data_IF_011097577850
#
_entry.id   IF_011097577850
#
_cell.length_a   1.000
_cell.length_b   1.000
_cell.length_c   1.000
_cell.angle_alpha   90.00
_cell.angle_beta   90.00
_cell.angle_gamma   90.00
#
_symmetry.space_group_name_H-M   'P 1'
#
loop_
_entity.id
_entity.type
_entity.pdbx_description
1 polymer ?
#
# COMPACT_ATOMS: atom_id res chain seq x y z
N UNK A 1 5.48 -11.10 -9.15
CA UNK A 1 4.59 -9.52 -8.83
C UNK A 1 4.03 -9.20 -10.10
N UNK A 2 2.94 -9.06 -10.35
CA UNK A 2 2.50 -8.32 -11.14
C UNK A 2 2.89 -6.94 -11.52
N UNK A 3 3.15 -6.13 -12.82
CA UNK A 3 3.23 -4.89 -13.49
C UNK A 3 2.06 -4.09 -13.09
N UNK A 4 1.87 -3.32 -13.20
CA UNK A 4 0.32 -2.29 -13.14
C UNK A 4 -0.17 -2.12 -14.34
N UNK A 5 0.59 -2.02 -15.41
CA UNK A 5 -0.12 -2.10 -16.46
C UNK A 5 -0.86 -3.91 -16.60
N UNK A 6 -0.77 -4.79 -15.97
CA UNK A 6 -0.98 -5.73 -16.43
C UNK A 6 -1.94 -6.56 -15.30
N UNK A 7 -2.61 -5.48 -14.69
CA UNK A 7 -3.87 -5.58 -13.58
C UNK A 7 -5.15 -5.51 -14.32
N UNK A 8 -6.02 -6.86 -14.32
CA UNK A 8 -7.13 -6.97 -14.84
C UNK A 8 -8.09 -7.12 -13.76
N UNK A 9 -8.43 -7.28 -12.64
CA UNK A 9 -8.97 -7.46 -11.58
C UNK A 9 -9.97 -5.98 -10.97
N UNK A 10 -11.00 -6.61 -11.58
CA UNK A 10 -11.96 -5.28 -11.45
C UNK A 10 -12.10 -4.75 -10.25
N UNK A 11 -12.82 -5.69 -9.26
CA UNK A 11 -12.69 -5.35 -7.74
C UNK A 11 -11.33 -4.73 -6.99
N UNK A 12 -9.97 -5.14 -7.39
CA UNK A 12 -8.93 -4.21 -7.00
C UNK A 12 -8.77 -3.30 -7.59
N UNK A 13 -8.89 -3.02 -8.89
CA UNK A 13 -8.98 -1.21 -9.65
C UNK A 13 -9.89 -0.39 -8.69
N UNK A 14 -11.41 -1.10 -8.84
CA UNK A 14 -12.44 -0.05 -8.67
C UNK A 14 -11.83 0.71 -7.03
N UNK A 15 -11.40 -0.72 -6.28
CA UNK A 15 -11.27 -0.19 -4.93
C UNK A 15 -9.97 0.61 -5.45
N UNK A 16 -8.93 0.39 -5.83
CA UNK A 16 -7.76 1.83 -6.02
C UNK A 16 -8.82 3.02 -6.60
N UNK A 17 -9.56 3.05 -7.12
CA UNK A 17 -10.08 4.43 -7.57
C UNK A 17 -10.85 4.83 -6.40
N UNK A 18 -11.77 3.89 -5.92
CA UNK A 18 -13.03 4.55 -5.45
C UNK A 18 -12.90 5.12 -3.59
N UNK A 19 -12.06 3.75 -3.21
CA UNK A 19 -12.05 3.66 -1.48
C UNK A 19 -10.80 4.51 -1.14
N UNK A 20 -10.76 6.01 -1.75
CA UNK A 20 -9.75 7.01 -1.92
C UNK A 20 -9.67 7.95 -1.73
N UNK A 21 -9.36 8.99 -1.07
CA UNK A 21 -9.20 10.27 -0.46
C UNK A 21 -8.25 10.84 -1.25
N UNK A 22 -7.24 10.39 -1.78
CA UNK A 22 -6.12 11.23 -2.62
C UNK A 22 -6.89 11.53 -4.50
N UNK A 23 -6.06 12.74 -4.76
CA UNK A 23 -6.18 12.80 -6.09
C UNK A 23 -4.71 13.13 -6.94
N UNK A 24 -4.57 12.45 -8.50
CA UNK A 24 -3.12 12.62 -8.95
C UNK A 24 -3.99 13.57 -10.56
N UNK A 25 -3.47 14.69 -10.31
CA UNK A 25 -3.62 15.71 -11.68
C UNK A 25 -2.51 15.62 -12.69
N UNK A 26 -2.62 15.60 -13.56
CA UNK A 26 -1.33 15.80 -14.63
C UNK A 26 -1.55 17.23 -15.59
N UNK A 27 -0.70 18.15 -15.34
CA UNK A 27 -0.42 19.44 -15.64
C UNK A 27 0.82 19.81 -17.07
N UNK A 28 0.95 19.86 -17.63
CA UNK A 28 2.40 19.92 -18.86
C UNK A 28 2.70 18.55 -18.64
N UNK A 29 2.17 17.53 -18.39
CA UNK A 29 2.84 16.39 -18.55
C UNK A 29 3.74 15.96 -17.38
N UNK A 30 3.74 16.97 -16.56
CA UNK A 30 3.94 16.29 -15.01
C UNK A 30 2.59 16.25 -13.69
N UNK A 31 3.06 15.25 -13.02
CA UNK A 31 2.04 14.32 -12.19
C UNK A 31 2.24 16.01 -10.97
N UNK A 32 0.71 15.77 -10.13
CA UNK A 32 0.90 16.54 -8.97
C UNK A 32 0.11 15.57 -8.09
N UNK A 33 0.00 15.46 -6.57
CA UNK A 33 -0.05 14.30 -5.84
C UNK A 33 -0.98 15.13 -5.04
N UNK A 34 -1.94 14.97 -4.44
CA UNK A 34 -2.91 15.71 -3.18
C UNK A 34 -3.25 14.20 -2.54
N UNK A 35 -3.16 14.58 -1.11
CA UNK A 35 -3.19 13.82 -0.01
C UNK A 35 -2.30 12.89 -0.14
N UNK A 36 -2.96 11.26 0.69
CA UNK A 36 -1.39 10.21 1.21
C UNK A 36 -1.01 9.71 -0.07
N UNK A 37 0.61 9.79 -0.18
CA UNK A 37 1.36 9.37 -1.15
C UNK A 37 0.55 7.83 -1.44
N UNK A 38 0.96 7.17 -0.45
CA UNK A 38 0.21 5.63 -0.75
C UNK A 38 -0.81 5.25 -1.54
N UNK A 39 -1.95 6.19 -1.12
CA UNK A 39 -3.18 6.41 -2.08
C UNK A 39 -3.05 6.76 -3.41
N UNK A 40 -2.05 7.87 -3.63
CA UNK A 40 -1.67 8.39 -4.75
C UNK A 40 -1.03 7.03 -5.76
N UNK A 41 0.11 6.52 -4.87
CA UNK A 41 0.72 5.53 -5.73
C UNK A 41 -0.58 4.56 -6.61
N UNK A 42 -1.45 3.87 -5.74
CA UNK A 42 -2.76 3.21 -6.04
C UNK A 42 -3.53 3.75 -7.37
N UNK A 43 -3.35 5.37 -7.50
CA UNK A 43 -4.40 6.20 -8.47
C UNK A 43 -3.64 5.47 -9.75
N UNK A 44 -2.02 6.29 -9.47
CA UNK A 44 -1.35 6.07 -10.53
C UNK A 44 -0.82 4.57 -11.04
N UNK A 45 -1.31 3.64 -10.08
CA UNK A 45 -0.82 1.98 -11.11
C UNK A 45 -2.78 2.22 -11.44
N UNK A 46 -4.00 2.48 -11.11
CA UNK A 46 -4.73 2.07 -11.81
C UNK A 46 -4.82 2.87 -13.37
N UNK A 47 -3.91 4.01 -13.17
CA UNK A 47 -4.28 4.62 -14.41
C UNK A 47 -3.05 4.08 -15.81
N UNK A 48 -2.24 3.17 -14.79
CA UNK A 48 -1.26 2.89 -16.15
C UNK A 48 -2.04 1.11 -16.36
N UNK A 49 -2.92 0.61 -15.83
CA UNK A 49 -3.86 -0.40 -15.76
C UNK A 49 -5.08 0.50 -16.77
N UNK A 50 -4.78 1.34 -17.22
CA UNK A 50 -6.00 2.19 -18.58
C UNK A 50 -7.18 2.23 -17.49
N UNK A 51 -6.87 2.64 -16.52
CA UNK A 51 -8.46 3.11 -15.57
C UNK A 51 -8.78 4.73 -15.02
N UNK A 52 -9.60 5.44 -15.58
CA UNK A 52 -9.55 7.10 -14.75
C UNK A 52 -10.28 6.92 -13.70
N UNK A 53 -9.78 6.86 -13.12
CA UNK A 53 -10.27 6.88 -11.20
C UNK A 53 -11.22 8.15 -11.09
N UNK A 54 -10.79 9.41 -12.14
CA UNK A 54 -12.19 10.36 -11.76
C UNK A 54 -13.13 9.82 -12.29
N UNK A 55 -13.19 9.57 -12.99
CA UNK A 55 -14.62 9.01 -14.12
C UNK A 55 -14.95 7.45 -13.47
N UNK A 56 -14.11 6.73 -12.46
CA UNK A 56 -14.68 5.87 -11.83
C UNK A 56 -15.93 5.87 -10.45
N UNK A 57 -14.74 7.34 -10.53
CA UNK A 57 -15.93 7.88 -8.64
C UNK A 57 -16.89 9.39 -9.18
N UNK A 58 -16.91 9.33 -10.40
CA UNK A 58 -18.11 10.45 -10.79
C UNK A 58 -19.49 9.39 -11.28
N UNK A 59 -19.14 7.80 -11.77
CA UNK A 59 -20.42 7.22 -12.14
C UNK A 59 -20.40 5.83 -10.67
N UNK A 60 -19.78 6.13 -9.83
CA UNK A 60 -19.89 5.42 -7.95
C UNK A 60 -20.85 6.24 -7.23
N UNK A 61 -22.32 5.47 -6.86
CA UNK A 61 -23.32 5.97 -5.93
C UNK A 61 -22.46 5.61 -4.50
N UNK A 62 -21.56 6.36 -4.07
CA UNK A 62 -21.31 6.29 -2.82
C UNK A 62 -21.72 6.31 -1.45
N UNK A 63 -22.75 5.57 -1.19
CA UNK A 63 -22.92 5.68 -0.26
C UNK A 63 -22.42 5.85 1.35
N UNK A 64 -21.74 5.30 1.56
CA UNK A 64 -20.53 5.57 2.69
C UNK A 64 -18.89 5.05 2.34
N UNK A 65 -18.58 6.73 3.74
CA UNK A 65 -16.89 6.06 3.63
C UNK A 65 -16.76 6.06 5.16
N UNK A 66 -16.12 4.58 5.57
CA UNK A 66 -15.26 4.53 6.53
C UNK A 66 -13.98 4.90 6.35
N UNK A 67 -13.42 6.43 6.92
CA UNK A 67 -12.38 6.90 6.61
C UNK A 67 -11.17 6.16 7.52
N UNK A 68 -10.02 6.23 6.96
CA UNK A 68 -8.81 5.79 7.69
C UNK A 68 -8.42 6.28 9.03
N UNK A 69 -8.48 5.03 9.64
CA UNK A 69 -8.04 5.13 11.18
C UNK A 69 -6.95 4.20 11.46
N UNK A 70 -5.78 5.29 12.42
CA UNK A 70 -4.72 4.75 12.78
C UNK A 70 -4.69 3.53 13.56
N UNK A 71 -6.04 3.51 14.75
CA UNK A 71 -6.23 2.59 15.58
C UNK A 71 -7.10 1.14 14.52
N UNK A 72 -8.35 1.10 13.75
CA UNK A 72 -8.50 0.02 12.61
C UNK A 72 -7.07 -0.51 11.76
N UNK A 73 -6.30 0.40 11.61
CA UNK A 73 -5.64 0.40 10.18
C UNK A 73 -5.91 -0.42 8.95
N UNK A 74 -7.24 0.24 8.34
CA UNK A 74 -7.83 -0.02 7.44
C UNK A 74 -8.84 1.31 6.83
N UNK A 75 -9.50 1.82 5.75
CA UNK A 75 -10.60 2.42 5.41
C UNK A 75 -11.42 1.14 4.50
N UNK A 76 -13.04 1.83 4.38
CA UNK A 76 -14.04 1.25 3.55
C UNK A 76 -14.13 1.80 3.47
N UNK A 77 -15.40 1.83 1.35
CA UNK A 77 -16.30 2.26 0.91
C UNK A 77 -17.49 1.63 0.61
N UNK A 78 -18.03 1.90 0.84
CA UNK A 78 -19.46 1.58 0.23
C UNK A 78 -20.40 2.10 -0.95
N UNK A 79 -19.94 1.17 -2.00
CA UNK A 79 -21.05 1.69 -2.90
C UNK A 79 -22.58 0.82 -3.46
N UNK A 80 -23.24 1.78 -3.85
CA UNK A 80 -24.91 1.22 -4.29
C UNK A 80 -24.48 0.46 -5.94
N UNK A 81 -25.00 -0.54 -5.86
CA UNK A 81 -25.39 -1.39 -7.38
C UNK A 81 -26.11 -2.09 -7.33
N UNK A 82 -26.46 -1.84 -8.80
CA UNK A 82 -27.95 -2.65 -9.08
C UNK A 82 -28.47 -3.94 -8.67
N UNK A 83 -27.46 -4.72 -8.22
CA UNK A 83 -28.34 -5.66 -7.04
C UNK A 83 -27.52 -5.73 -5.61
N UNK A 84 -27.36 -4.57 -4.79
CA UNK A 84 -27.52 -4.06 -3.61
C UNK A 84 -26.15 -3.17 -3.19
N UNK A 85 -25.53 -3.87 -2.54
CA UNK A 85 -24.20 -2.84 -2.25
C UNK A 85 -22.67 -3.70 -2.03
N UNK A 86 -22.04 -3.17 -2.55
CA UNK A 86 -20.00 -3.49 -2.44
C UNK A 86 -20.09 -2.61 -1.35
N UNK A 87 -19.55 -3.75 -0.46
CA UNK A 87 -17.90 -3.13 0.28
C UNK A 87 -16.98 -2.95 0.15
N UNK A 88 -15.96 -2.30 -0.20
CA UNK A 88 -14.22 -2.03 -0.68
C UNK A 88 -13.95 -1.92 0.81
N UNK A 89 -12.48 -2.78 1.47
CA UNK A 89 -11.88 -2.72 2.19
C UNK A 89 -10.62 -2.66 2.28
N UNK A 90 -9.19 -1.72 2.72
CA UNK A 90 -8.19 -1.70 2.14
C UNK A 90 -7.16 -1.41 3.53
N UNK A 91 -6.38 -1.97 3.81
CA UNK A 91 -5.60 -1.46 4.94
C UNK A 91 -4.39 -2.35 5.75
N UNK A 92 -4.09 -2.83 6.46
CA UNK A 92 -3.03 -3.74 7.03
C UNK A 92 -3.09 -5.17 6.49
N UNK A 93 -2.03 -5.98 5.95
CA UNK A 93 -2.60 -6.76 5.17
C UNK A 93 -2.86 -7.89 6.07
N UNK A 94 -2.09 -8.26 7.24
CA UNK A 94 -2.61 -9.42 8.61
C UNK A 94 -3.99 -9.29 8.80
N UNK A 95 -4.59 -8.00 8.83
CA UNK A 95 -6.13 -7.97 9.31
C UNK A 95 -7.14 -8.10 8.26
N UNK A 96 -6.97 -7.95 7.20
CA UNK A 96 -7.56 -7.64 5.65
C UNK A 96 -7.32 -9.31 5.84
N UNK A 97 -6.41 -10.38 5.71
CA UNK A 97 -6.09 -11.38 5.32
C UNK A 97 -6.69 -12.60 6.37
N UNK A 98 -7.29 -12.04 7.52
CA UNK A 98 -7.80 -12.79 8.74
C UNK A 98 -9.31 -12.71 8.49
N UNK A 99 -9.77 -11.47 7.94
CA UNK A 99 -11.04 -10.86 7.83
C UNK A 99 -11.44 -12.13 6.98
N UNK A 100 -10.60 -12.24 5.65
CA UNK A 100 -10.92 -13.01 4.60
C UNK A 100 -11.16 -14.31 4.98
N UNK A 101 -12.51 -14.57 4.35
CA UNK A 101 -12.75 -16.17 5.05
C UNK A 101 -12.94 -16.95 3.42
N UNK A 102 -13.07 -16.01 2.12
CA UNK A 102 -12.74 -16.96 0.95
C UNK A 102 -11.48 -17.84 0.67
N UNK A 103 -10.47 -17.66 1.48
CA UNK A 103 -9.32 -18.42 1.23
C UNK A 103 -9.04 -19.39 2.36
N UNK A 104 -8.64 -20.66 1.61
CA UNK A 104 -8.03 -21.70 2.61
C UNK A 104 -6.73 -21.26 3.20
N UNK A 105 -6.57 -22.05 4.39
CA UNK A 105 -5.84 -21.80 5.72
C UNK A 105 -4.30 -21.88 4.97
N UNK A 106 -4.08 -22.89 3.88
CA UNK A 106 -3.05 -23.17 3.30
C UNK A 106 -2.46 -21.78 2.50
N UNK A 107 -3.64 -21.39 1.60
CA UNK A 107 -2.97 -20.01 0.71
C UNK A 107 -3.07 -19.02 1.66
N UNK A 108 -3.77 -18.58 3.02
CA UNK A 108 -3.05 -17.72 4.01
C UNK A 108 -1.79 -18.13 4.35
N UNK A 109 -1.56 -18.36 4.52
CA UNK A 109 0.23 -19.29 4.79
C UNK A 109 1.08 -18.49 4.06
N UNK A 110 0.93 -19.30 2.57
CA UNK A 110 1.71 -18.75 1.25
C UNK A 110 1.99 -17.19 1.00
N UNK A 111 0.44 -16.50 1.23
CA UNK A 111 0.26 -14.96 1.07
C UNK A 111 0.80 -14.26 2.55
N UNK A 112 1.08 -15.10 3.68
CA UNK A 112 1.65 -14.32 4.84
C UNK A 112 3.10 -14.02 4.32
N UNK A 113 3.98 -15.15 4.40
CA UNK A 113 5.11 -15.72 3.45
C UNK A 113 5.77 -14.34 2.38
N UNK A 114 4.80 -14.36 1.87
CA UNK A 114 4.80 -13.74 0.77
C UNK A 114 5.10 -12.04 1.13
N UNK A 115 3.85 -11.93 2.16
CA UNK A 115 4.03 -10.26 2.42
C UNK A 115 5.44 -10.03 3.99
N UNK A 116 5.24 -11.38 4.10
CA UNK A 116 6.90 -11.02 5.37
C UNK A 116 7.91 -10.88 4.38
N UNK A 117 8.46 -11.37 3.69
CA UNK A 117 9.01 -11.47 2.41
C UNK A 117 9.11 -9.84 2.23
N UNK A 118 8.59 -9.30 1.62
CA UNK A 118 8.49 -8.19 1.00
C UNK A 118 8.30 -6.85 2.11
N UNK A 119 8.20 -6.97 3.05
CA UNK A 119 8.25 -5.87 4.54
C UNK A 119 9.48 -6.07 4.79
N UNK A 120 10.61 -7.22 4.76
CA UNK A 120 12.25 -7.05 4.93
C UNK A 120 12.71 -5.96 3.44
N UNK A 121 11.69 -5.58 2.45
CA UNK A 121 12.60 -5.00 1.60
C UNK A 121 12.24 -3.75 1.70
N UNK A 122 11.90 -3.20 2.37
CA UNK A 122 11.59 -1.13 2.48
C UNK A 122 9.86 -1.03 2.07
N UNK A 123 9.54 -2.26 1.76
CA UNK A 123 7.87 -2.12 1.32
C UNK A 123 6.63 -1.43 1.83
N UNK A 124 5.40 -0.71 1.54
CA UNK A 124 4.39 -0.36 2.14
C UNK A 124 3.59 -1.45 1.53
N UNK A 125 3.34 -1.96 2.62
CA UNK A 125 2.34 -3.17 2.03
C UNK A 125 0.94 -2.79 2.44
N UNK A 126 -0.02 -3.11 1.72
CA UNK A 126 -1.92 -2.80 1.44
C UNK A 126 -2.03 -4.04 1.10
N UNK A 127 -3.30 -4.66 1.80
CA UNK A 127 -4.08 -5.83 1.35
C UNK A 127 -5.40 -5.18 0.63
N UNK A 128 -6.39 -6.09 0.20
CA UNK A 128 -7.49 -5.69 -0.40
C UNK A 128 -8.46 -6.24 -0.35
N UNK A 129 -9.84 -6.31 -0.01
CA UNK A 129 -10.62 -7.24 -0.06
C UNK A 129 -11.97 -6.39 -0.42
N UNK A 130 -13.00 -7.25 -0.86
CA UNK A 130 -14.49 -6.90 -1.30
C UNK A 130 -15.63 -7.83 -0.24
N UNK A 131 -16.73 -7.34 -0.34
CA UNK A 131 -18.08 -8.03 -0.12
C UNK A 131 -18.89 -7.59 -0.34
N UNK A 132 -19.76 -8.58 -1.20
CA UNK A 132 -21.18 -7.96 -1.44
C UNK A 132 -22.14 -8.46 -0.15
N UNK A 133 -22.92 -7.06 -0.02
CA UNK A 133 -24.03 -6.80 0.81
C UNK A 133 -25.50 -6.75 0.35
N UNK A 134 -26.55 -7.57 0.67
CA UNK A 134 -28.00 -7.38 -0.03
C UNK A 134 -28.59 -6.26 0.47
N UNK A 135 -28.35 -5.75 2.02
CA UNK A 135 -28.59 -4.34 2.33
C UNK A 135 -27.76 -3.51 2.68
N UNK A 136 -28.25 -2.30 2.75
CA UNK A 136 -27.14 -1.43 4.52
C UNK A 136 -28.17 -0.14 4.25
N UNK A 137 -28.35 -0.44 5.60
CA UNK A 137 -29.05 0.80 6.34
C UNK A 137 -28.50 2.09 7.07
N UNK A 138 -27.12 2.00 6.93
CA UNK A 138 -26.20 3.43 7.10
C UNK A 138 -25.82 2.94 9.11
N UNK A 139 -26.89 2.08 9.45
CA UNK A 139 -26.76 1.79 11.22
C UNK A 139 -25.63 0.93 11.30
N UNK A 140 -25.37 0.12 10.43
CA UNK A 140 -24.45 -1.39 10.45
C UNK A 140 -22.80 -0.34 11.16
N UNK A 141 -21.92 -1.03 11.94
CA UNK A 141 -20.42 -0.51 12.80
C UNK A 141 -20.05 -0.81 11.48
N UNK A 142 -18.51 -0.42 11.43
CA UNK A 142 -17.79 -0.73 10.55
C UNK A 142 -17.21 -2.31 10.76
N UNK A 143 -16.92 -2.87 11.57
CA UNK A 143 -16.70 -3.92 12.54
C UNK A 143 -17.68 -5.01 12.15
N UNK A 144 -18.73 -4.93 12.13
CA UNK A 144 -19.44 -5.69 11.68
C UNK A 144 -19.84 -6.24 10.34
N UNK A 145 -19.63 -5.09 9.25
CA UNK A 145 -19.20 -5.01 7.88
C UNK A 145 -18.40 -5.84 7.13
N UNK A 146 -16.81 -5.62 7.89
CA UNK A 146 -15.78 -6.04 7.30
C UNK A 146 -15.54 -7.49 8.44
N UNK A 147 -16.16 -8.13 7.99
CA UNK A 147 -16.66 -10.03 8.02
C UNK A 147 -16.93 -10.82 7.17
N UNK A 148 -15.92 -11.68 6.43
CA UNK A 148 -15.90 -12.69 5.53
C UNK A 148 -16.17 -12.58 4.19
N UNK A 149 -14.87 -11.57 4.15
CA UNK A 149 -14.27 -10.95 3.25
C UNK A 149 -14.08 -11.46 1.91
N UNK A 150 -14.42 -11.40 0.52
CA UNK A 150 -13.59 -12.05 -0.41
C UNK A 150 -11.58 -11.04 -0.76
N UNK A 151 -11.09 -12.13 -0.75
CA UNK A 151 -9.52 -11.55 -0.84
C UNK A 151 -9.07 -11.27 -2.05
N UNK A 152 -8.91 -9.86 -2.29
CA UNK A 152 -8.23 -9.57 -3.81
C UNK A 152 -7.04 -9.37 -3.92
N UNK A 153 -6.60 -9.65 -3.15
CA UNK A 153 -4.99 -9.77 -2.62
C UNK A 153 -4.22 -8.31 -2.41
N UNK A 154 -2.45 -8.43 -2.66
CA UNK A 154 -1.90 -7.18 -2.02
C UNK A 154 -1.06 -6.80 -2.71
N UNK A 155 -0.67 -5.22 -2.61
CA UNK A 155 0.39 -4.44 -3.15
C UNK A 155 1.52 -4.17 -2.43
N UNK A 156 2.45 -4.42 -3.17
CA UNK A 156 3.70 -3.46 -2.49
C UNK A 156 4.63 -1.94 -3.21
N UNK A 157 3.78 -0.70 -2.33
CA UNK A 157 4.48 0.41 -2.63
C UNK A 157 6.17 0.74 -2.09
N UNK A 158 6.89 0.96 -2.76
CA UNK A 158 8.01 1.33 -2.72
C UNK A 158 8.44 2.35 -3.25
N UNK A 159 8.73 3.35 -2.20
CA UNK A 159 10.06 4.66 -2.73
C UNK A 159 11.31 4.23 -3.36
N UNK A 160 11.43 4.23 -4.66
CA UNK A 160 12.59 3.75 -5.35
C UNK A 160 13.42 4.85 -4.85
N UNK A 161 14.77 4.55 -4.48
CA UNK A 161 16.10 5.00 -4.50
C UNK A 161 16.52 6.17 -5.86
N UNK A 162 16.73 7.05 -5.06
CA UNK A 162 16.79 8.22 -6.38
C UNK A 162 18.17 7.84 -7.09
N UNK A 163 18.07 7.89 -8.36
CA UNK A 163 19.56 7.37 -8.95
C UNK A 163 20.59 8.17 -8.59
N UNK A 164 20.63 9.15 -8.65
CA UNK A 164 21.58 9.94 -8.38
C UNK A 164 22.09 10.02 -6.52
N UNK A 165 21.54 9.20 -5.88
CA UNK A 165 22.25 8.82 -4.60
C UNK A 165 23.24 7.93 -4.59
N UNK A 166 23.29 6.77 -5.42
CA UNK A 166 24.63 5.83 -5.67
C UNK A 166 25.88 6.88 -5.93
N UNK A 167 25.11 7.71 -7.40
CA UNK A 167 27.22 8.21 -7.61
C UNK A 167 27.00 9.46 -6.36
N UNK A 168 26.67 9.70 -5.99
CA UNK A 168 26.56 11.09 -5.09
C UNK A 168 26.92 10.26 -3.34
N UNK A 169 27.29 9.17 -3.07
CA UNK A 169 27.77 8.19 -2.44
C UNK A 169 29.33 7.92 -2.34
N UNK A 170 29.19 7.21 -4.15
CA UNK A 170 30.34 7.53 -4.82
C UNK A 170 31.10 7.75 -4.76
N UNK A 171 30.48 9.28 -4.85
CA UNK A 171 31.84 10.24 -5.08
C UNK A 171 32.39 10.73 -3.46
N UNK A 172 31.41 10.82 -2.34
CA UNK A 172 31.86 10.81 -1.25
C UNK A 172 32.75 9.83 -0.90
N UNK A 173 32.65 8.49 -0.95
CA UNK A 173 33.46 7.64 -0.94
C UNK A 173 35.20 8.20 -1.22
N UNK A 174 35.02 8.43 -2.93
CA UNK A 174 36.39 8.62 -3.36
C UNK A 174 37.25 9.47 -2.93
N UNK A 175 36.24 10.70 -2.07
CA UNK A 175 36.92 11.58 -1.26
C UNK A 175 37.48 11.65 -0.21
N UNK A 176 36.89 10.75 0.40
CA UNK A 176 37.47 10.09 1.83
C UNK A 176 36.82 10.38 3.09
N UNK A 177 34.91 11.12 2.22
CA UNK A 177 34.05 11.31 3.20
C UNK A 177 33.06 10.03 3.95
N UNK A 178 33.46 9.69 5.09
CA UNK A 178 31.70 8.90 5.55
C UNK A 178 30.67 9.06 5.42
N UNK A 179 29.94 8.66 4.77
CA UNK A 179 28.29 8.84 4.81
C UNK A 179 27.82 7.88 5.68
N UNK A 180 26.76 8.86 6.48
CA UNK A 180 26.09 8.11 7.62
C UNK A 180 24.59 7.70 6.79
N UNK A 181 23.35 7.19 7.34
CA UNK A 181 22.19 6.94 7.13
C UNK A 181 21.53 7.28 8.48
N UNK A 182 20.49 8.82 8.74
CA UNK A 182 19.71 8.24 10.23
C UNK A 182 18.67 8.44 9.72
N UNK A 183 17.72 8.13 9.90
CA UNK A 183 16.17 7.58 10.11
C UNK A 183 14.99 7.35 10.92
N UNK A 184 14.22 7.43 11.09
CA UNK A 184 12.94 7.00 11.77
C UNK A 184 12.00 5.56 11.75
N UNK A 185 12.94 5.15 10.38
CA UNK A 185 12.16 3.95 10.23
C UNK A 185 12.69 2.85 10.86
N UNK A 186 12.06 1.61 10.85
CA UNK A 186 12.55 0.26 11.73
C UNK A 186 13.88 0.41 10.67
N UNK A 187 14.83 -0.88 11.76
CA UNK A 187 15.71 -1.54 11.41
C UNK A 187 16.07 -2.45 10.20
N UNK A 188 15.06 -3.12 9.68
CA UNK A 188 15.00 -3.93 8.85
C UNK A 188 14.93 -3.19 7.77
N UNK A 189 14.00 -2.17 7.60
CA UNK A 189 13.51 -0.95 6.22
C UNK A 189 15.11 -0.22 6.28
N UNK A 190 15.87 0.25 7.10
CA UNK A 190 16.95 1.30 7.15
C UNK A 190 18.22 0.03 6.46
N UNK A 191 18.09 -1.13 7.07
CA UNK A 191 19.43 -2.11 6.85
C UNK A 191 19.06 -2.51 5.23
N UNK A 192 18.13 -2.40 4.40
CA UNK A 192 17.11 -2.84 3.23
C UNK A 192 17.71 -1.73 2.04
N UNK A 193 17.72 -0.47 2.71
CA UNK A 193 18.02 0.76 1.78
C UNK A 193 19.78 0.88 2.02
N UNK A 194 19.80 0.79 3.24
CA UNK A 194 21.97 0.82 3.20
C UNK A 194 22.30 -0.50 2.55
N UNK A 195 22.01 -1.31 2.71
CA UNK A 195 22.32 -2.37 1.97
C UNK A 195 22.60 -2.44 0.06
N UNK A 196 21.43 -2.11 -0.15
CA UNK A 196 21.10 -1.37 -2.05
C UNK A 196 22.26 -0.19 -1.88
N UNK A 197 22.42 0.62 -1.04
CA UNK A 197 23.67 1.70 -0.90
C UNK A 197 24.68 1.32 -1.21
N UNK A 198 25.24 -0.37 -0.89
CA UNK A 198 26.38 -0.71 -0.28
C UNK A 198 27.08 -0.37 0.66
N UNK A 199 26.10 0.52 1.77
CA UNK A 199 26.38 1.40 3.37
C UNK A 199 27.27 0.73 4.09
N UNK A 200 26.84 -0.82 3.72
CA UNK A 200 27.04 -1.69 4.79
C UNK A 200 28.17 -2.84 4.58
N UNK A 201 29.23 -3.55 5.34
CA UNK A 201 30.21 -4.37 5.14
C UNK A 201 31.18 -4.58 6.28
N UNK A 202 32.20 -5.22 6.52
CA UNK A 202 32.42 -5.86 7.77
C UNK A 202 32.79 -4.56 9.24
N UNK A 203 33.07 -3.32 8.44
CA UNK A 203 33.49 -2.16 9.08
C UNK A 203 32.18 -1.45 9.94
N UNK A 204 31.17 -1.55 8.78
CA UNK A 204 29.89 -0.46 8.72
C UNK A 204 28.88 -0.94 8.85
N UNK A 205 28.18 -1.41 10.35
CA UNK A 205 26.63 -1.93 10.82
C UNK A 205 25.53 -0.80 10.58
N UNK A 206 24.37 -1.60 10.68
CA UNK A 206 23.64 -0.70 10.75
C UNK A 206 22.83 -1.09 12.56
N UNK A 207 22.30 -0.11 13.39
CA UNK A 207 22.13 -0.23 14.67
C UNK A 207 20.95 0.61 15.48
N UNK A 208 20.16 0.35 16.16
CA UNK A 208 19.27 1.38 16.56
C UNK A 208 19.88 2.00 17.36
N UNK A 209 19.33 3.81 17.50
CA UNK A 209 19.49 4.57 18.66
C UNK A 209 19.86 4.14 20.36
N UNK A 210 18.88 2.90 20.99
CA UNK A 210 19.20 2.41 21.70
C UNK A 210 20.16 1.95 22.46
N UNK A 211 20.87 1.26 21.04
CA UNK A 211 22.21 0.04 21.12
C UNK A 211 23.56 1.32 21.16
N UNK A 212 23.02 2.40 20.85
CA UNK A 212 24.29 3.51 21.01
C UNK A 212 24.41 4.01 22.15
N UNK A 213 23.31 4.42 22.97
CA UNK A 213 23.22 5.20 24.48
C UNK A 213 23.76 3.94 25.22
N UNK A 214 24.14 2.60 25.12
CA UNK A 214 24.46 1.92 25.85
C UNK A 214 26.23 1.67 25.90
#
# INVERSE_FOLDING_TARGET
MLEPEKLTDVCLLENFCINSNANVTTEEGKDSFIGNPTECALLVAARKAGWDYTKKREEADIVHIFPFSSQKKDMSTILRTPEGYMLYVKGNPEKILKLSSSLPEEEKKVIEEKITSFQSCAGRILAFAHKKLDHYTGEEFQEELETDLVYDGFVVISDPLSPDVYGAIGRCRKAGIEVKMLTGDNILTARAIADQLHMLDADHIAVEASEIEA
#
